data_IF_652074418099
#
_entry.id   IF_652074418099
#
_cell.length_a   1.000
_cell.length_b   1.000
_cell.length_c   1.000
_cell.angle_alpha   90.00
_cell.angle_beta   90.00
_cell.angle_gamma   90.00
#
_symmetry.space_group_name_H-M   'P 1'
#
loop_
_entity.id
_entity.type
_entity.pdbx_description
1 polymer ?
#
# COMPACT_ATOMS: atom_id res chain seq x y z
N UNK A 1 -4.42 15.49 13.56
CA UNK A 1 -3.36 15.20 14.11
C UNK A 1 -2.40 15.09 13.30
N UNK A 2 -0.81 15.06 12.76
CA UNK A 2 -0.26 14.32 11.75
C UNK A 2 0.26 13.16 12.06
N UNK A 3 0.19 12.29 11.92
CA UNK A 3 0.77 11.18 12.31
C UNK A 3 2.15 10.76 12.54
N UNK A 4 2.97 11.17 11.46
CA UNK A 4 4.76 11.10 11.22
C UNK A 4 5.07 11.91 11.59
N UNK A 5 4.34 13.25 12.25
CA UNK A 5 5.17 14.25 13.49
C UNK A 5 4.63 14.05 14.60
N UNK A 6 3.90 13.31 15.12
CA UNK A 6 3.58 12.38 16.54
C UNK A 6 5.14 12.35 17.26
N UNK A 7 5.20 13.09 18.41
CA UNK A 7 5.92 12.35 19.14
C UNK A 7 6.46 11.04 19.64
N UNK A 8 5.02 10.30 19.30
CA UNK A 8 5.34 9.04 19.21
C UNK A 8 6.17 7.76 18.32
N UNK A 9 5.53 8.84 17.20
CA UNK A 9 6.46 8.11 16.12
C UNK A 9 7.42 8.53 16.02
N UNK A 10 8.55 10.32 16.04
CA UNK A 10 9.50 9.97 16.61
C UNK A 10 10.47 9.14 17.05
N UNK A 11 10.06 9.20 17.99
CA UNK A 11 10.49 8.06 18.84
C UNK A 11 10.81 7.02 18.94
N UNK A 12 9.84 6.42 17.91
CA UNK A 12 9.54 4.99 17.90
C UNK A 12 10.79 4.69 16.48
N UNK A 13 10.93 5.45 15.80
CA UNK A 13 12.04 5.76 14.56
C UNK A 13 13.29 5.68 14.57
N UNK A 14 13.86 6.72 15.72
CA UNK A 14 14.57 7.39 16.33
C UNK A 14 15.82 6.14 17.46
N UNK A 15 14.56 5.22 18.14
CA UNK A 15 14.73 4.51 18.91
C UNK A 15 15.30 3.15 17.98
N UNK A 16 14.97 3.25 16.64
CA UNK A 16 15.49 1.68 15.70
C UNK A 16 14.94 0.15 16.20
N UNK A 17 13.86 0.51 16.89
CA UNK A 17 13.22 -0.85 17.85
C UNK A 17 12.62 -1.96 16.21
N UNK A 18 12.62 -1.49 14.92
CA UNK A 18 12.47 -2.18 14.02
C UNK A 18 13.68 -1.93 12.76
N UNK A 19 13.63 -2.84 12.09
CA UNK A 19 15.17 -2.45 11.10
C UNK A 19 15.06 -1.98 9.98
N UNK A 20 13.60 -1.60 9.48
CA UNK A 20 12.62 -1.25 8.63
C UNK A 20 11.93 0.04 9.29
N UNK A 21 12.00 1.05 8.75
CA UNK A 21 11.24 2.16 9.57
C UNK A 21 9.80 2.55 8.80
N UNK A 22 9.15 1.57 7.71
CA UNK A 22 8.08 1.38 6.92
C UNK A 22 7.28 0.71 8.29
N UNK A 23 7.95 -0.64 8.56
CA UNK A 23 7.29 -1.45 9.76
C UNK A 23 6.01 -0.17 10.64
N UNK A 24 6.65 0.39 11.76
CA UNK A 24 6.06 1.44 12.14
C UNK A 24 5.41 2.30 11.59
N UNK A 25 5.41 2.71 10.40
CA UNK A 25 4.18 3.94 9.33
C UNK A 25 3.76 3.30 8.91
N UNK A 26 3.52 1.81 9.15
CA UNK A 26 2.29 0.75 8.35
C UNK A 26 1.15 0.63 9.54
N UNK A 27 1.64 0.29 10.59
CA UNK A 27 1.11 -0.08 11.65
C UNK A 27 -0.59 0.08 11.65
N UNK A 28 -1.36 -0.67 12.07
CA UNK A 28 -2.51 -0.35 12.29
C UNK A 28 -2.64 0.09 14.42
N UNK A 29 -3.29 1.14 14.68
CA UNK A 29 -3.27 1.56 15.84
C UNK A 29 -4.49 0.46 16.29
N UNK A 30 -4.59 -0.12 17.39
CA UNK A 30 -5.43 -0.97 17.61
C UNK A 30 -6.95 -0.18 17.78
N UNK A 31 -7.07 1.02 18.46
CA UNK A 31 -7.85 1.84 18.69
C UNK A 31 -7.92 3.11 17.60
N UNK A 32 -6.98 4.24 18.32
CA UNK A 32 -6.70 5.14 17.25
C UNK A 32 -5.02 5.84 17.92
N UNK A 33 -4.93 6.15 16.22
CA UNK A 33 -3.32 6.97 16.39
C UNK A 33 -3.27 8.20 17.10
N UNK A 34 -4.48 8.42 17.31
CA UNK A 34 -4.40 9.65 18.76
C UNK A 34 -4.42 9.32 19.98
N UNK A 35 -5.43 8.45 20.47
CA UNK A 35 -4.74 7.55 21.78
C UNK A 35 -4.04 7.54 21.79
N UNK A 36 -3.50 6.03 20.80
CA UNK A 36 -2.00 5.85 21.58
C UNK A 36 -0.92 7.07 21.49
N UNK A 37 -0.67 8.12 21.13
CA UNK A 37 -0.39 9.08 20.88
C UNK A 37 -0.67 9.91 22.43
N UNK A 38 -1.55 10.03 22.44
CA UNK A 38 -2.03 10.58 23.66
C UNK A 38 -1.41 9.59 25.19
N UNK A 39 -1.65 8.20 25.06
CA UNK A 39 -1.27 7.24 25.77
C UNK A 39 0.31 7.37 26.56
N UNK A 40 0.83 7.39 24.88
CA UNK A 40 2.33 7.76 25.00
C UNK A 40 2.82 9.14 25.50
N UNK A 41 2.33 10.08 25.37
CA UNK A 41 2.49 11.30 25.32
C UNK A 41 2.48 11.15 27.83
N UNK A 42 1.88 10.39 28.47
CA UNK A 42 1.74 10.21 29.61
C UNK A 42 2.94 9.32 30.73
N UNK A 43 3.51 8.33 29.39
CA UNK A 43 4.32 7.23 30.24
C UNK A 43 5.41 7.70 29.70
N UNK A 44 5.68 8.67 28.63
CA UNK A 44 7.41 8.79 28.15
C UNK A 44 8.32 9.67 29.37
N UNK A 45 9.74 9.32 29.51
CA UNK A 45 10.84 8.81 28.43
C UNK A 45 10.35 7.58 28.57
N UNK A 46 10.38 5.84 27.66
CA UNK A 46 10.45 5.06 27.86
C UNK A 46 11.57 4.41 27.36
N UNK A 47 12.67 3.52 27.97
CA UNK A 47 13.56 3.11 27.34
C UNK A 47 13.02 2.15 25.93
N UNK A 48 14.29 1.93 24.89
CA UNK A 48 14.25 0.97 23.50
C UNK A 48 13.39 0.16 23.81
N UNK A 49 13.11 -0.92 25.08
CA UNK A 49 12.46 -2.17 25.23
C UNK A 49 10.93 -1.96 25.41
N UNK A 50 10.78 -0.84 26.47
CA UNK A 50 9.54 -0.49 26.90
C UNK A 50 8.75 -0.29 25.86
N UNK A 51 9.28 0.96 24.80
CA UNK A 51 9.26 1.36 23.78
C UNK A 51 8.34 0.40 23.21
N UNK A 52 9.13 -0.76 22.66
CA UNK A 52 9.06 -2.05 21.88
C UNK A 52 7.49 -2.91 22.63
N UNK A 53 7.52 -3.24 23.86
CA UNK A 53 6.49 -3.40 24.61
C UNK A 53 4.77 -2.85 24.37
N UNK A 54 5.44 -0.95 24.46
CA UNK A 54 3.98 -0.34 24.04
C UNK A 54 3.51 -0.20 22.75
N UNK A 55 4.16 -0.31 21.65
CA UNK A 55 4.20 -0.62 20.95
C UNK A 55 3.58 -1.99 20.31
N UNK A 56 4.00 -3.19 20.50
CA UNK A 56 3.55 -4.30 20.36
C UNK A 56 1.76 -4.54 21.25
N UNK A 57 1.89 -3.67 22.32
CA UNK A 57 0.40 -3.60 23.50
C UNK A 57 -0.82 -2.84 22.35
N UNK A 58 -0.05 -1.90 21.27
CA UNK A 58 -1.00 -0.80 20.66
C UNK A 58 -0.80 -0.35 19.45
N UNK A 59 -0.47 -1.43 19.04
CA UNK A 59 -0.19 -1.10 18.01
C UNK A 59 0.01 -3.05 16.86
N UNK A 60 -0.97 -3.64 16.17
CA UNK A 60 -0.77 -4.56 14.91
C UNK A 60 -0.12 -3.93 13.85
N UNK A 61 0.85 -4.99 13.57
CA UNK A 61 1.96 -5.11 12.33
C UNK A 61 1.33 -6.35 11.29
N UNK A 62 1.35 -5.87 10.53
CA UNK A 62 0.67 -6.92 9.39
C UNK A 62 2.31 -7.24 8.49
N UNK A 63 2.29 -8.75 8.38
CA UNK A 63 3.37 -9.30 7.54
C UNK A 63 3.39 -9.36 6.40
N UNK A 64 4.54 -9.09 5.96
CA UNK A 64 4.66 -9.07 4.47
C UNK A 64 5.58 -10.13 3.93
N UNK A 65 5.37 -11.22 4.88
CA UNK A 65 6.06 -12.26 4.15
C UNK A 65 4.94 -12.87 2.80
N UNK A 66 5.87 -13.53 1.79
CA UNK A 66 4.96 -13.97 0.34
C UNK A 66 4.69 -15.57 1.63
N UNK A 67 3.72 -16.39 0.90
CA UNK A 67 3.68 -17.73 1.27
C UNK A 67 5.20 -18.42 0.91
N UNK A 68 5.77 -18.63 1.38
CA UNK A 68 7.02 -19.46 0.97
C UNK A 68 6.19 -21.36 0.07
N UNK A 69 5.35 -21.47 0.09
CA UNK A 69 4.49 -22.77 -0.45
C UNK A 69 4.34 -22.36 -2.25
N UNK A 70 4.71 -23.14 -2.64
CA UNK A 70 4.07 -22.87 -3.95
C UNK A 70 4.41 -22.29 -4.99
N UNK A 71 5.88 -21.69 -5.29
CA UNK A 71 6.06 -21.26 -6.80
C UNK A 71 7.09 -22.07 -7.05
N UNK A 72 6.43 -23.26 -7.51
CA UNK A 72 7.21 -24.04 -8.33
C UNK A 72 6.93 -24.29 -10.17
N UNK A 73 7.83 -23.45 -10.90
CA UNK A 73 7.09 -23.50 -12.11
C UNK A 73 7.90 -23.90 -12.77
N UNK A 74 8.34 -24.45 -13.83
CA UNK A 74 9.40 -25.02 -15.07
C UNK A 74 9.79 -23.28 -15.65
N UNK A 75 8.65 -22.70 -15.40
CA UNK A 75 8.92 -21.40 -16.47
C UNK A 75 8.64 -20.10 -16.52
N UNK A 76 9.28 -18.90 -16.72
CA UNK A 76 9.09 -18.17 -16.34
C UNK A 76 7.70 -17.47 -16.48
N UNK A 77 7.16 -17.22 -17.61
CA UNK A 77 5.05 -16.98 -17.57
C UNK A 77 4.48 -18.21 -16.33
N UNK A 78 4.36 -18.79 -16.48
CA UNK A 78 3.85 -19.61 -15.53
C UNK A 78 4.00 -18.98 -14.07
N UNK A 79 5.19 -18.71 -13.53
CA UNK A 79 5.78 -18.01 -12.32
C UNK A 79 4.87 -16.90 -12.16
N UNK A 80 5.22 -15.91 -13.23
CA UNK A 80 4.75 -14.43 -13.48
C UNK A 80 2.93 -14.49 -13.10
N UNK A 81 2.52 -15.52 -13.52
CA UNK A 81 1.02 -15.88 -13.52
C UNK A 81 0.82 -16.08 -11.90
N UNK A 82 1.40 -16.81 -11.60
CA UNK A 82 1.14 -17.75 -10.44
C UNK A 82 1.40 -16.85 -8.72
N UNK A 83 1.76 -15.61 -9.57
CA UNK A 83 2.19 -14.11 -8.56
C UNK A 83 1.14 -13.55 -8.15
N UNK A 84 -0.03 -13.17 -9.06
CA UNK A 84 -1.37 -12.06 -9.70
C UNK A 84 -2.10 -11.84 -7.90
N UNK A 85 -2.35 -13.45 -7.50
CA UNK A 85 -3.25 -13.50 -6.32
C UNK A 85 -2.84 -13.10 -5.08
N UNK A 86 -1.44 -13.27 -5.31
CA UNK A 86 -0.25 -12.70 -4.05
C UNK A 86 0.13 -11.56 -3.90
N UNK A 87 -0.09 -10.92 -5.07
CA UNK A 87 0.16 -9.68 -5.20
C UNK A 87 -1.00 -8.65 -5.46
N UNK A 88 -2.20 -9.50 -5.22
CA UNK A 88 -3.50 -8.65 -5.38
C UNK A 88 -4.19 -8.43 -3.99
N UNK A 89 -4.56 -7.37 -3.47
CA UNK A 89 -5.38 -6.16 -2.52
C UNK A 89 -6.81 -6.03 -2.98
N UNK A 90 -7.28 -6.79 -2.11
CA UNK A 90 -9.03 -6.60 -2.53
C UNK A 90 -9.47 -4.75 -1.63
N UNK A 91 -10.24 -4.87 -2.35
CA UNK A 91 -11.30 -3.49 -1.68
C UNK A 91 -10.97 -3.18 -0.28
N UNK A 92 -9.99 -1.79 -0.10
CA UNK A 92 -10.18 -1.87 1.58
C UNK A 92 -11.01 -1.04 2.37
N UNK A 93 -10.96 -1.76 3.66
CA UNK A 93 -11.71 -1.34 4.73
C UNK A 93 -11.23 0.25 5.77
N UNK A 94 -11.62 1.11 6.16
CA UNK A 94 -11.07 2.15 6.74
C UNK A 94 -10.71 1.42 8.17
N UNK A 95 -9.14 1.47 8.20
CA UNK A 95 -8.30 1.23 9.70
C UNK A 95 -7.69 2.48 10.25
N UNK A 96 -7.55 2.43 11.48
CA UNK A 96 -6.58 2.87 12.05
C UNK A 96 -5.15 3.27 11.79
N UNK A 97 -4.76 3.65 10.62
CA UNK A 97 -3.40 3.25 9.57
C UNK A 97 -3.10 4.32 8.62
N UNK A 98 -1.98 4.84 8.28
CA UNK A 98 -1.69 5.34 7.03
C UNK A 98 -2.34 4.83 5.64
N UNK A 99 -2.75 3.75 5.68
CA UNK A 99 -3.12 3.33 4.30
C UNK A 99 -4.70 3.98 3.80
N UNK A 100 -4.68 5.24 3.16
CA UNK A 100 -5.92 5.53 2.20
C UNK A 100 -6.78 4.17 2.09
N UNK A 101 -7.84 4.37 2.34
CA UNK A 101 -8.83 2.79 1.37
C UNK A 101 -9.05 3.01 0.43
N UNK A 102 -9.00 2.36 -0.59
CA UNK A 102 -9.19 1.97 -2.00
C UNK A 102 -10.89 1.36 -2.38
N UNK A 103 -11.73 1.69 -3.37
CA UNK A 103 -12.64 0.89 -3.31
C UNK A 103 -12.67 -0.46 -3.87
N UNK A 104 -11.87 -0.21 -4.74
CA UNK A 104 -11.89 -1.25 -6.04
C UNK A 104 -10.24 -2.46 -5.80
N UNK A 105 -10.25 -3.60 -6.02
CA UNK A 105 -9.35 -4.47 -6.06
C UNK A 105 -7.93 -3.78 -6.43
N UNK A 106 -6.37 -3.67 -5.86
CA UNK A 106 -5.45 -3.61 -7.00
C UNK A 106 -4.55 -4.49 -6.55
N UNK A 107 -3.00 -4.22 -7.49
CA UNK A 107 -2.18 -5.00 -7.75
C UNK A 107 -0.96 -4.22 -6.85
N UNK A 108 -0.21 -4.75 -5.77
CA UNK A 108 0.71 -4.36 -5.32
C UNK A 108 2.44 -4.75 -5.93
N UNK A 109 3.40 -4.11 -5.64
CA UNK A 109 4.37 -4.31 -6.67
C UNK A 109 4.78 -5.65 -5.55
N UNK A 110 4.54 -5.69 -4.16
CA UNK A 110 5.07 -7.10 -3.43
C UNK A 110 6.54 -6.52 -2.53
N UNK A 111 6.86 -7.63 -1.55
CA UNK A 111 7.54 -7.25 -0.18
C UNK A 111 6.90 -6.70 0.51
N UNK A 112 7.79 -5.52 0.82
CA UNK A 112 7.52 -4.45 1.93
C UNK A 112 6.58 -3.18 1.16
N UNK A 113 6.35 -3.91 0.02
CA UNK A 113 5.08 -2.70 -0.78
C UNK A 113 4.08 -2.96 -0.70
N UNK A 114 3.22 -2.65 0.46
CA UNK A 114 1.87 -3.11 0.69
C UNK A 114 0.99 -1.91 0.54
N UNK A 115 1.15 -1.26 -0.27
CA UNK A 115 0.06 -0.54 -1.34
C UNK A 115 0.21 0.23 -2.62
N UNK A 116 -0.74 0.22 -3.29
CA UNK A 116 -0.37 0.51 -4.96
C UNK A 116 0.17 1.78 -4.95
N UNK A 117 1.36 1.53 -6.28
CA UNK A 117 2.03 2.43 -6.59
C UNK A 117 1.98 3.09 -7.94
N UNK A 118 1.83 4.46 -7.94
CA UNK A 118 1.20 5.05 -9.10
C UNK A 118 1.92 4.36 -10.52
N UNK A 119 3.42 4.66 -10.90
CA UNK A 119 3.74 4.58 -11.78
C UNK A 119 4.32 3.15 -12.05
N UNK A 120 4.51 2.10 -10.82
CA UNK A 120 4.54 1.06 -11.39
C UNK A 120 3.35 -0.04 -11.82
N UNK A 121 1.98 0.71 -11.28
CA UNK A 121 0.88 0.37 -11.75
C UNK A 121 0.03 0.24 -13.17
N UNK A 122 1.51 1.10 -14.10
CA UNK A 122 0.85 1.27 -15.78
C UNK A 122 1.79 -0.06 -16.12
N UNK A 123 2.84 -0.77 -15.73
CA UNK A 123 3.61 -1.64 -16.32
C UNK A 123 2.78 -2.59 -15.62
N UNK A 124 2.71 -2.54 -14.41
CA UNK A 124 1.73 -3.72 -13.93
C UNK A 124 0.29 -4.25 -14.89
N UNK A 125 -0.21 -2.87 -15.18
CA UNK A 125 -1.34 -3.19 -16.02
C UNK A 125 -0.94 -3.64 -17.58
N UNK A 126 0.25 -3.47 -17.91
CA UNK A 126 0.76 -4.11 -19.44
C UNK A 126 1.13 -5.66 -18.83
N UNK A 127 0.97 -6.17 -18.44
CA UNK A 127 1.58 -7.63 -17.56
C UNK A 127 -0.21 -8.42 -17.78
N UNK A 128 -0.94 -7.61 -16.88
CA UNK A 128 -2.36 -7.65 -16.73
C UNK A 128 -2.55 -7.98 -17.97
N UNK A 129 -2.64 -7.28 -19.28
CA UNK A 129 -3.18 -7.10 -20.59
C UNK A 129 -2.97 -8.49 -21.10
N UNK A 130 -1.54 -8.82 -21.19
CA UNK A 130 -0.66 -9.95 -21.52
C UNK A 130 -1.93 -11.44 -21.11
N UNK A 131 -2.31 -11.28 -20.12
CA UNK A 131 -3.42 -12.54 -19.66
C UNK A 131 -4.60 -11.93 -19.71
N UNK A 132 -4.99 -11.36 -20.25
CA UNK A 132 -6.61 -10.60 -20.47
C UNK A 132 -7.20 -10.31 -19.53
N UNK A 133 -6.68 -10.04 -17.88
CA UNK A 133 -7.22 -9.32 -16.70
C UNK A 133 -7.07 -7.43 -16.92
N UNK A 134 -8.07 -7.67 -18.16
CA UNK A 134 -8.74 -5.87 -18.38
C UNK A 134 -9.68 -5.42 -17.02
N UNK A 135 -10.39 -6.49 -16.22
CA UNK A 135 -11.18 -5.84 -15.01
C UNK A 135 -9.64 -5.25 -13.81
N UNK A 136 -9.24 -6.31 -13.29
CA UNK A 136 -7.97 -5.42 -12.58
C UNK A 136 -7.49 -3.96 -12.98
N UNK A 137 -7.28 -3.92 -14.69
CA UNK A 137 -6.74 -2.74 -15.32
C UNK A 137 -7.75 -1.53 -14.89
N UNK A 138 -8.93 -2.21 -15.06
CA UNK A 138 -10.13 -0.99 -15.08
C UNK A 138 -10.12 -0.86 -13.23
N UNK A 139 -10.27 -1.21 -12.19
CA UNK A 139 -10.16 -1.56 -11.04
C UNK A 139 -8.91 -0.71 -10.71
N UNK A 140 -7.97 -0.74 -10.93
CA UNK A 140 -7.11 0.48 -10.49
C UNK A 140 -6.85 1.67 -11.18
N UNK A 141 -7.50 2.32 -12.13
CA UNK A 141 -7.37 3.14 -12.88
C UNK A 141 -8.89 3.96 -12.40
N UNK A 142 -9.73 3.30 -11.71
CA UNK A 142 -10.76 4.05 -11.29
C UNK A 142 -10.36 4.45 -9.90
N UNK A 143 -9.27 3.47 -8.84
CA UNK A 143 -8.53 3.77 -7.53
C UNK A 143 -8.22 4.85 -7.83
N UNK A 144 -7.25 5.09 -8.91
CA UNK A 144 -6.17 6.59 -9.24
C UNK A 144 -7.19 7.47 -9.24
N UNK A 145 -8.14 8.09 -10.08
CA UNK A 145 -9.55 8.47 -9.80
C UNK A 145 -9.79 9.30 -8.82
N UNK A 146 -10.58 7.99 -8.31
CA UNK A 146 -10.83 8.57 -6.99
C UNK A 146 -9.78 9.18 -6.06
N UNK A 147 -8.75 8.41 -5.94
CA UNK A 147 -7.39 9.39 -5.23
C UNK A 147 -7.17 10.86 -5.86
N UNK A 148 -7.10 11.15 -7.09
CA UNK A 148 -7.35 12.56 -7.54
C UNK A 148 -7.94 13.39 -7.35
N UNK A 149 -9.26 12.77 -7.46
CA UNK A 149 -10.67 13.42 -6.86
C UNK A 149 -10.43 14.45 -5.32
N UNK A 150 -10.32 12.59 -4.58
CA UNK A 150 -9.75 13.13 -2.71
C UNK A 150 -8.96 14.39 -2.50
N UNK A 151 -7.60 14.29 -3.04
CA UNK A 151 -6.58 14.62 -2.19
C UNK A 151 -5.63 15.72 -3.71
N UNK A 152 -6.64 16.02 -4.89
CA UNK A 152 -6.03 16.85 -5.79
C UNK A 152 -4.72 16.41 -6.70
N UNK A 153 -4.09 15.07 -6.22
CA UNK A 153 -2.99 14.81 -7.24
C UNK A 153 -3.33 13.21 -6.62
N UNK A 154 -2.32 12.41 -7.59
CA UNK A 154 -2.46 10.84 -7.28
C UNK A 154 -0.99 11.05 -6.46
N UNK A 155 -1.27 10.39 -5.06
CA UNK A 155 0.05 9.87 -4.62
C UNK A 155 0.82 9.31 -5.10
N UNK A 156 2.34 9.10 -4.34
CA UNK A 156 3.14 8.09 -5.04
C UNK A 156 2.61 6.43 -4.86
N UNK A 157 2.14 6.33 -3.46
CA UNK A 157 1.03 5.36 -3.34
C UNK A 157 0.02 5.85 -2.17
N UNK A 158 -0.70 4.46 -1.96
CA UNK A 158 -2.23 4.69 -1.39
C UNK A 158 -2.14 5.12 0.46
N UNK A 159 -0.96 5.56 0.94
CA UNK A 159 -0.46 6.32 1.98
C UNK A 159 -0.03 7.39 2.72
N UNK A 160 -0.79 7.79 3.59
CA UNK A 160 -1.17 9.04 4.17
C UNK A 160 0.70 10.23 4.50
N UNK A 161 1.69 9.53 4.57
CA UNK A 161 2.62 9.85 4.39
C UNK A 161 3.16 9.91 2.75
N UNK A 162 2.59 9.77 2.03
CA UNK A 162 2.72 10.44 0.39
C UNK A 162 2.14 10.95 0.16
N UNK A 163 1.24 11.94 0.34
CA UNK A 163 0.02 12.78 0.17
C UNK A 163 0.95 13.86 -0.29
N UNK A 164 2.06 14.30 0.18
CA UNK A 164 2.75 15.31 -0.19
C UNK A 164 3.81 15.33 -1.57
N UNK A 165 3.43 13.97 -2.11
CA UNK A 165 4.67 14.15 -3.75
C UNK A 165 3.46 12.81 -4.58
N UNK A 166 3.88 12.83 -5.74
CA UNK A 166 3.25 12.13 -6.78
C UNK A 166 4.44 10.99 -7.59
N UNK A 167 4.19 10.54 -8.20
CA UNK A 167 4.90 9.55 -9.30
C UNK A 167 4.89 10.28 -10.48
N UNK A 168 5.92 9.34 -11.83
CA UNK A 168 5.20 10.09 -13.15
C UNK A 168 4.06 9.50 -13.36
N UNK A 169 3.47 10.99 -14.53
CA UNK A 169 2.10 10.71 -14.61
C UNK A 169 1.63 9.85 -15.63
N UNK A 170 1.34 8.72 -15.33
CA UNK A 170 0.45 7.55 -16.30
C UNK A 170 -0.98 7.14 -16.12
N UNK A 171 -1.72 8.02 -15.98
CA UNK A 171 -2.87 7.71 -16.46
C UNK A 171 -3.80 8.12 -17.51
N UNK A 172 -2.91 8.49 -17.94
CA UNK A 172 -3.41 9.22 -19.56
C UNK A 172 -3.27 7.52 -20.41
N UNK A 173 -1.82 6.98 -20.31
CA UNK A 173 -1.01 5.53 -20.47
C UNK A 173 -2.38 4.70 -19.81
N UNK A 174 -2.66 4.73 -18.92
CA UNK A 174 -3.73 3.46 -18.43
C UNK A 174 -4.97 3.83 -19.09
N UNK A 175 -5.39 4.72 -19.49
CA UNK A 175 -6.84 5.12 -20.49
C UNK A 175 -6.76 4.75 -21.36
N UNK A 176 -5.51 4.92 -22.74
CA UNK A 176 -5.10 4.53 -23.55
C UNK A 176 -5.05 2.80 -23.83
N UNK A 177 -4.53 2.66 -22.80
CA UNK A 177 -4.57 0.78 -22.74
C UNK A 177 -5.71 0.37 -22.71
N UNK A 178 -6.52 0.46 -21.91
CA UNK A 178 -7.86 0.11 -21.22
C UNK A 178 -9.12 0.72 -22.70
N UNK A 179 -8.66 1.26 -23.56
CA UNK A 179 -9.30 1.91 -24.51
C UNK A 179 -8.94 1.21 -25.77
N UNK A 180 -8.04 0.53 -25.78
CA UNK A 180 -7.03 -0.55 -27.09
C UNK A 180 -7.77 -1.49 -26.66
N UNK A 181 -7.96 -1.84 -25.29
CA UNK A 181 -8.32 -3.87 -25.21
C UNK A 181 -9.90 -3.44 -25.32
N UNK A 182 -10.66 -2.62 -24.95
CA UNK A 182 -12.22 -2.64 -24.76
C UNK A 182 -12.85 -2.79 -26.52
N UNK A 183 -12.18 -1.63 -27.17
CA UNK A 183 -12.82 -0.94 -27.74
C UNK A 183 -12.16 -1.24 -29.43
N UNK A 184 -10.79 -1.35 -29.53
CA UNK A 184 -10.27 -2.11 -30.80
C UNK A 184 -10.83 -2.91 -31.98
N UNK A 185 -11.18 -4.01 -31.16
CA UNK A 185 -11.56 -5.23 -31.34
C UNK A 185 -12.74 -5.39 -32.39
N UNK A 186 -13.43 -4.12 -32.39
CA UNK A 186 -14.88 -3.92 -32.96
C UNK A 186 -14.70 -3.48 -34.24
N UNK A 187 -13.54 -3.16 -34.89
CA UNK A 187 -13.47 -2.74 -36.13
C UNK A 187 -12.75 -3.55 -37.55
#
# INVERSE_FOLDING_TARGET
>A
MNFVNSQLFLDVQLAAIFSDSKTFADAIANDSWQGASQLYLQVKPLTTQQLAEFVAQHFTLESTALPKMQLSSDDAPSYIASLWPYLQRNADTVKSSSLMPLKHNYIVPGGRFQEIYYWDSYFTALGLQDIGDIDSIDAMLANFIDLQNRNGCIPNGNRSYYSSRSQPPILALMVDLLWQAKYRDEH
#
